data_IF_713565041593
#
_entry.id   IF_713565041593
#
_cell.length_a   1.000
_cell.length_b   1.000
_cell.length_c   1.000
_cell.angle_alpha   90.00
_cell.angle_beta   90.00
_cell.angle_gamma   90.00
#
_symmetry.space_group_name_H-M   'P 1'
#
loop_
_entity.id
_entity.type
_entity.pdbx_description
1 polymer ?
#
# COMPACT_ATOMS: atom_id res chain seq x y z
N UNK A 1 -15.78 -26.39 -19.73
CA UNK A 1 -15.68 -25.55 -18.88
C UNK A 1 -14.23 -24.57 -18.07
N UNK A 2 -14.69 -23.23 -18.83
CA UNK A 2 -13.41 -22.25 -18.18
C UNK A 2 -13.88 -21.69 -16.68
N UNK A 3 -12.92 -22.40 -16.28
CA UNK A 3 -13.22 -21.68 -14.60
C UNK A 3 -12.46 -20.46 -14.57
N UNK A 4 -13.62 -19.47 -14.68
CA UNK A 4 -13.16 -17.62 -14.48
C UNK A 4 -12.97 -17.27 -13.25
N UNK A 5 -11.57 -17.09 -12.84
CA UNK A 5 -10.90 -16.69 -11.31
C UNK A 5 -11.16 -14.87 -11.75
N UNK A 6 -12.40 -14.31 -11.16
CA UNK A 6 -12.37 -13.10 -11.05
C UNK A 6 -11.51 -12.78 -10.43
N UNK A 7 -10.43 -11.44 -11.55
CA UNK A 7 -8.95 -10.66 -10.57
C UNK A 7 -9.51 -9.75 -9.37
N UNK A 8 -9.33 -9.97 -8.53
CA UNK A 8 -9.21 -9.00 -7.14
C UNK A 8 -8.74 -8.14 -7.00
N UNK A 9 -8.50 -7.03 -6.24
CA UNK A 9 -7.49 -5.99 -5.31
C UNK A 9 -7.66 -6.29 -4.10
N UNK A 10 -6.69 -5.79 -3.28
CA UNK A 10 -6.84 -5.85 -1.92
C UNK A 10 -8.22 -5.77 -0.67
N UNK A 11 -8.80 -6.59 -0.28
CA UNK A 11 -9.84 -6.95 0.70
C UNK A 11 -9.87 -6.76 2.09
N UNK A 12 -8.65 -7.23 2.76
CA UNK A 12 -8.76 -7.05 3.70
C UNK A 12 -7.18 -7.15 4.76
N UNK A 13 -7.32 -6.52 5.65
CA UNK A 13 -5.60 -6.13 6.44
C UNK A 13 -4.90 -7.45 5.89
N UNK A 14 -5.23 -8.61 5.97
CA UNK A 14 -4.10 -9.97 6.05
C UNK A 14 -3.67 -9.61 4.89
N UNK A 15 -4.34 -9.83 3.81
CA UNK A 15 -4.20 -9.47 2.19
C UNK A 15 -3.01 -8.07 1.99
N UNK A 16 -3.41 -6.45 2.49
CA UNK A 16 -1.68 -5.90 3.25
C UNK A 16 -0.84 -6.14 3.57
N UNK A 17 -0.91 -7.28 5.09
CA UNK A 17 0.41 -7.19 5.32
C UNK A 17 1.28 -8.46 4.88
N UNK A 18 0.40 -9.15 4.11
CA UNK A 18 1.22 -9.97 3.30
C UNK A 18 1.53 -9.35 1.77
N UNK A 19 1.22 -8.35 0.96
CA UNK A 19 1.41 -7.66 0.17
C UNK A 19 3.23 -7.00 0.98
N UNK A 20 2.57 -6.11 2.36
CA UNK A 20 3.58 -5.48 2.57
C UNK A 20 5.34 -6.29 2.88
N UNK A 21 4.48 -7.42 3.67
CA UNK A 21 5.52 -8.72 3.92
C UNK A 21 6.64 -8.40 2.50
N UNK A 22 5.95 -8.72 1.43
CA UNK A 22 6.74 -8.56 0.08
C UNK A 22 7.63 -7.63 -0.42
N UNK A 23 7.37 -6.41 0.28
CA UNK A 23 8.75 -5.42 0.34
C UNK A 23 9.92 -5.77 1.46
N UNK A 24 9.63 -6.20 2.25
CA UNK A 24 10.72 -6.67 3.44
C UNK A 24 11.75 -7.69 2.88
N UNK A 25 10.78 -8.97 2.02
CA UNK A 25 11.34 -10.27 1.88
C UNK A 25 12.25 -9.96 0.39
N UNK A 26 11.50 -9.24 -0.32
CA UNK A 26 12.02 -9.07 -2.35
C UNK A 26 13.24 -8.70 -2.35
N UNK A 27 14.25 -9.26 -2.72
CA UNK A 27 15.23 -9.03 -3.03
C UNK A 27 15.73 -7.49 -3.72
N UNK A 28 16.22 -6.37 -3.49
CA UNK A 28 16.20 -5.24 -4.78
C UNK A 28 17.25 -4.78 -4.21
N UNK A 29 18.32 -3.96 -5.18
CA UNK A 29 18.38 -4.07 -6.73
C UNK A 29 18.47 -5.66 -6.83
N UNK A 30 18.25 -6.38 -7.72
CA UNK A 30 18.46 -7.74 -8.37
C UNK A 30 19.84 -8.57 -8.01
N UNK A 31 20.14 -9.48 -7.45
CA UNK A 31 21.11 -9.93 -6.84
C UNK A 31 22.24 -9.28 -5.94
N UNK A 32 21.62 -8.33 -5.12
CA UNK A 32 21.79 -8.25 -3.75
C UNK A 32 21.32 -8.86 -2.43
N UNK A 33 21.43 -8.70 -1.37
CA UNK A 33 20.97 -9.14 -0.27
C UNK A 33 20.17 -8.31 0.63
N UNK A 34 19.25 -7.04 -0.13
CA UNK A 34 18.80 -6.29 0.73
C UNK A 34 17.32 -6.07 -0.11
N UNK A 35 16.23 -5.74 1.06
CA UNK A 35 14.96 -5.91 0.57
C UNK A 35 14.78 -4.68 0.16
N UNK A 36 13.39 -4.66 -0.67
CA UNK A 36 12.94 -3.34 -1.21
C UNK A 36 12.91 -2.00 -0.07
N UNK A 37 12.60 -2.72 1.67
CA UNK A 37 12.30 -1.63 2.53
C UNK A 37 13.70 -1.48 3.28
N UNK A 38 14.57 -2.38 3.31
CA UNK A 38 15.89 -2.10 3.19
C UNK A 38 16.81 -0.74 2.24
N UNK A 39 16.47 -1.16 1.19
CA UNK A 39 16.77 0.32 0.13
C UNK A 39 16.75 1.21 0.56
N UNK A 40 15.35 1.72 0.86
CA UNK A 40 14.87 3.12 1.44
C UNK A 40 15.15 3.69 2.63
N UNK A 41 15.25 2.57 3.51
CA UNK A 41 15.37 2.72 4.93
C UNK A 41 16.31 1.94 5.37
N UNK A 42 17.53 2.09 5.08
CA UNK A 42 18.34 1.01 5.93
C UNK A 42 18.63 1.16 7.08
N UNK A 43 18.84 2.11 8.10
CA UNK A 43 19.40 2.45 9.52
C UNK A 43 17.81 2.13 10.38
N UNK A 44 16.62 2.49 9.59
CA UNK A 44 15.26 2.02 10.45
C UNK A 44 15.33 0.61 10.42
N UNK A 45 15.61 -0.11 9.22
CA UNK A 45 15.32 -1.79 8.96
C UNK A 45 16.45 -2.71 9.27
N UNK A 46 17.58 -2.30 9.67
CA UNK A 46 18.79 -2.24 11.00
C UNK A 46 18.12 -2.50 12.29
N UNK A 47 17.51 -0.82 12.93
CA UNK A 47 16.97 -1.54 13.76
C UNK A 47 15.65 -2.18 13.88
N UNK A 48 15.59 -2.51 13.21
CA UNK A 48 14.57 -3.59 13.32
C UNK A 48 12.81 -3.37 12.57
N UNK A 49 12.67 -2.15 12.45
CA UNK A 49 11.11 -1.80 11.31
C UNK A 49 10.91 -2.42 10.28
N UNK A 50 9.69 -3.13 10.04
CA UNK A 50 9.21 -3.82 9.22
C UNK A 50 8.19 -3.14 8.76
N UNK A 51 7.90 -2.85 7.00
CA UNK A 51 6.98 -2.50 6.63
C UNK A 51 5.73 -3.19 6.78
N UNK A 52 5.53 -4.17 6.82
CA UNK A 52 4.40 -5.17 7.47
C UNK A 52 3.73 -4.54 8.45
N UNK A 53 4.47 -3.81 9.38
CA UNK A 53 3.59 -3.39 10.68
C UNK A 53 3.06 -2.35 10.92
N UNK A 54 3.10 -1.60 9.14
CA UNK A 54 2.39 -0.91 8.88
C UNK A 54 0.66 -1.01 8.53
N UNK A 55 0.47 -2.15 8.44
CA UNK A 55 -0.49 -2.94 7.31
C UNK A 55 -1.55 -2.57 7.64
N UNK A 56 -1.76 -2.53 9.40
CA UNK A 56 -3.11 -2.36 10.02
C UNK A 56 -3.86 -0.56 9.80
N UNK A 57 -2.32 0.35 9.92
CA UNK A 57 -2.15 1.84 9.39
C UNK A 57 -2.98 1.83 8.25
N UNK A 58 -2.29 1.26 6.93
CA UNK A 58 -2.69 1.48 5.99
C UNK A 58 -4.21 1.11 5.18
N UNK A 59 -4.22 -0.04 6.04
CA UNK A 59 -6.03 -0.38 5.59
C UNK A 59 -6.67 0.50 6.60
N UNK A 60 -6.81 1.12 7.68
CA UNK A 60 -7.29 1.81 8.05
C UNK A 60 -7.74 3.40 7.57
N UNK A 61 -6.74 4.13 6.79
CA UNK A 61 -6.14 5.00 5.75
C UNK A 61 -7.10 4.96 4.75
N UNK A 62 -6.95 3.58 4.00
CA UNK A 62 -7.77 3.46 3.02
C UNK A 62 -10.07 2.91 3.21
N UNK A 63 -10.02 2.77 4.31
CA UNK A 63 -11.32 2.38 4.73
C UNK A 63 -11.84 4.39 5.62
N UNK A 64 -10.67 4.87 6.01
CA UNK A 64 -11.29 6.74 5.79
C UNK A 64 -11.60 6.85 4.96
N UNK A 65 -10.45 6.69 3.69
CA UNK A 65 -10.45 7.51 2.40
C UNK A 65 -11.93 7.09 1.82
N UNK A 66 -11.91 5.58 1.84
CA UNK A 66 -13.22 5.29 0.94
C UNK A 66 -14.66 5.76 1.65
N UNK A 67 -15.16 5.53 2.97
CA UNK A 67 -15.90 6.18 3.32
C UNK A 67 -16.43 7.82 3.67
N UNK A 68 -14.99 8.33 3.62
CA UNK A 68 -15.38 9.79 3.28
C UNK A 68 -15.87 10.49 1.70
N UNK A 69 -15.32 9.71 0.87
CA UNK A 69 -15.55 9.98 -0.52
C UNK A 69 -16.98 9.23 -0.39
N UNK A 70 -17.61 8.56 -0.12
CA UNK A 70 -18.33 7.58 0.09
C UNK A 70 -19.04 6.57 -0.73
N UNK A 71 -17.88 5.84 -1.62
CA UNK A 71 -17.51 4.93 -2.72
C UNK A 71 -18.49 3.79 -2.12
N UNK A 72 -19.37 3.16 -3.60
CA UNK A 72 -20.00 2.13 -3.48
C UNK A 72 -18.83 1.35 -2.93
N UNK A 73 -19.71 -0.16 -2.40
CA UNK A 73 -19.39 -1.33 -2.42
C UNK A 73 -18.30 -1.67 -1.18
N UNK A 74 -17.93 -3.03 -1.04
CA UNK A 74 -17.00 -3.29 -0.19
C UNK A 74 -15.48 -2.49 -0.21
N UNK A 75 -14.78 -2.38 0.32
CA UNK A 75 -13.53 -1.86 0.38
C UNK A 75 -12.76 -2.78 -0.63
N UNK A 76 -12.21 -2.34 -1.59
CA UNK A 76 -11.14 -3.27 -2.45
C UNK A 76 -10.40 -2.20 -3.24
N UNK A 77 -8.88 -2.52 -2.65
CA UNK A 77 -7.94 -1.71 -3.08
C UNK A 77 -7.13 -2.22 -4.76
N UNK A 78 -7.08 -1.13 -5.71
CA UNK A 78 -6.38 -2.17 -6.88
C UNK A 78 -4.70 -1.62 -6.53
N UNK A 79 -4.68 -2.75 -6.69
CA UNK A 79 -2.67 -2.81 -6.25
C UNK A 79 -2.19 -2.28 -6.89
N UNK A 80 -2.43 -1.23 -7.88
CA UNK A 80 -1.63 -0.11 -8.47
C UNK A 80 -1.80 0.87 -7.18
N UNK A 81 -2.76 1.21 -7.43
CA UNK A 81 -2.94 2.16 -5.84
C UNK A 81 -2.61 1.75 -4.81
N UNK A 82 -2.20 0.30 -4.24
CA UNK A 82 -1.69 0.13 -3.04
C UNK A 82 -0.15 0.29 -3.55
N UNK A 83 0.22 -0.32 -4.69
CA UNK A 83 1.67 -0.18 -4.74
C UNK A 83 2.62 1.37 -4.99
N UNK A 84 1.58 2.57 -5.02
CA UNK A 84 1.82 3.53 -5.63
C UNK A 84 1.84 4.50 -3.53
N UNK A 85 1.07 4.11 -3.42
CA UNK A 85 0.67 4.31 -1.57
C UNK A 85 2.33 3.90 -0.68
N UNK A 86 2.67 2.82 -1.19
CA UNK A 86 3.80 2.29 -0.29
C UNK A 86 5.05 2.85 -1.47
N UNK A 87 5.18 3.01 -2.66
CA UNK A 87 5.91 3.71 -3.10
C UNK A 87 6.29 5.54 -2.83
N UNK A 88 5.27 5.85 -2.55
CA UNK A 88 4.81 7.46 -1.92
C UNK A 88 5.53 7.56 -0.84
N UNK A 89 5.38 6.81 0.10
CA UNK A 89 5.65 6.82 1.66
C UNK A 89 7.24 6.22 1.74
N UNK A 90 7.86 5.39 1.06
CA UNK A 90 9.26 5.29 0.59
C UNK A 90 9.96 6.12 0.46
N UNK A 91 9.72 6.77 -0.09
CA UNK A 91 10.67 7.48 -1.28
C UNK A 91 10.72 9.06 0.30
N UNK A 92 9.54 9.05 0.01
CA UNK A 92 9.19 10.45 2.01
C UNK A 92 9.74 10.12 2.73
N UNK A 93 9.82 8.96 2.95
CA UNK A 93 10.85 8.60 4.19
C UNK A 93 12.01 8.57 4.26
N UNK A 94 12.66 8.26 2.79
CA UNK A 94 13.99 7.87 2.42
C UNK A 94 15.14 9.16 3.26
N UNK A 95 14.42 10.21 3.32
CA UNK A 95 15.00 11.81 3.68
C UNK A 95 15.15 11.96 5.01
N UNK A 96 14.34 10.67 5.99
CA UNK A 96 14.15 10.96 7.60
C UNK A 96 14.81 9.82 8.12
N UNK A 97 15.01 8.75 7.40
CA UNK A 97 16.01 7.14 7.95
C UNK A 97 16.73 7.28 8.72
N UNK A 98 16.58 6.61 10.05
CA UNK A 98 17.30 6.60 11.17
C UNK A 98 17.20 5.69 12.24
N UNK A 99 18.15 5.19 13.23
CA UNK A 99 17.42 4.15 13.95
C UNK A 99 16.30 4.31 14.56
N UNK A 100 15.17 3.62 14.70
CA UNK A 100 13.48 3.63 15.46
C UNK A 100 12.56 4.56 14.85
N UNK A 101 13.32 4.95 13.59
CA UNK A 101 12.14 5.89 12.24
C UNK A 101 10.79 4.95 12.35
N UNK A 102 9.81 5.54 11.78
CA UNK A 102 8.38 4.63 11.54
C UNK A 102 7.95 5.66 10.70
N UNK A 103 6.88 5.25 9.55
CA UNK A 103 6.21 6.33 8.85
C UNK A 103 5.44 6.57 9.85
N UNK A 104 4.95 8.55 9.91
CA UNK A 104 3.89 8.73 10.74
C UNK A 104 2.27 8.42 10.09
N UNK A 105 1.13 8.55 10.88
CA UNK A 105 -0.17 7.62 10.40
C UNK A 105 -0.48 9.02 9.03
N UNK A 106 0.13 10.51 9.38
CA UNK A 106 -0.16 11.44 8.65
C UNK A 106 0.39 11.29 6.99
N UNK A 107 1.46 10.64 6.82
CA UNK A 107 2.23 10.41 5.55
C UNK A 107 1.26 9.11 5.37
N UNK A 108 0.76 8.47 5.83
CA UNK A 108 0.17 7.65 4.95
C UNK A 108 -1.07 7.73 4.29
N UNK A 109 -1.96 8.73 5.22
CA UNK A 109 -2.43 9.31 4.64
C UNK A 109 -2.61 10.65 3.16
N UNK A 110 -1.82 10.78 3.83
CA UNK A 110 -0.76 11.75 2.31
C UNK A 110 -0.85 10.94 1.18
N UNK A 111 -0.53 9.35 1.23
CA UNK A 111 0.23 8.80 0.27
C UNK A 111 -1.51 8.22 -0.38
N UNK A 112 -1.94 7.95 0.43
CA UNK A 112 -3.74 7.49 0.04
C UNK A 112 -4.42 8.44 -0.75
N UNK A 113 -4.58 9.54 -0.62
CA UNK A 113 -4.98 10.59 -0.98
C UNK A 113 -3.87 10.81 -2.42
N UNK A 114 -3.02 10.87 -2.59
CA UNK A 114 -2.03 10.72 -3.85
C UNK A 114 -2.09 9.59 -4.95
N UNK A 115 -2.41 8.47 -4.11
CA UNK A 115 -2.43 7.19 -5.03
C UNK A 115 -2.98 6.66 -5.82
N UNK A 116 -4.28 7.75 -6.49
CA UNK A 116 -5.06 7.72 -8.00
C UNK A 116 -6.78 6.76 -7.19
N UNK A 117 -6.18 5.98 -5.35
CA UNK A 117 -7.34 5.79 -5.56
C UNK A 117 -8.94 5.76 -5.56
N UNK A 118 -9.25 7.29 -4.98
CA UNK A 118 -10.71 7.28 -5.46
C UNK A 118 -10.99 7.94 -7.16
N UNK A 119 -10.16 8.34 -7.30
CA UNK A 119 -10.15 8.60 -9.29
C UNK A 119 -10.76 7.00 -9.51
N UNK A 120 -10.01 6.25 -9.88
CA UNK A 120 -10.05 4.40 -9.68
C UNK A 120 -11.23 4.37 -9.74
N UNK A 121 -11.68 4.42 -8.46
CA UNK A 121 -13.00 3.72 -8.10
C UNK A 121 -14.04 4.72 -8.78
N UNK A 122 -14.06 5.72 -9.01
CA UNK A 122 -15.25 6.67 -9.45
C UNK A 122 -15.36 6.53 -11.22
N UNK A 123 -13.81 5.81 -11.94
CA UNK A 123 -13.84 5.43 -13.13
C UNK A 123 -14.74 4.09 -13.49
N UNK A 124 -14.63 2.88 -12.33
CA UNK A 124 -15.08 1.85 -12.56
C UNK A 124 -16.68 1.59 -12.58
N UNK A 125 -16.86 2.41 -11.36
CA UNK A 125 -18.18 2.88 -10.69
C UNK A 125 -19.21 3.44 -12.30
N UNK A 126 -18.52 3.89 -12.47
CA UNK A 126 -19.20 4.33 -13.98
C UNK A 126 -19.30 3.80 -15.21
N UNK A 127 -18.35 2.85 -15.29
CA UNK A 127 -18.11 1.50 -16.34
C UNK A 127 -19.23 0.47 -16.17
N UNK A 128 -19.36 0.14 -14.57
CA UNK A 128 -20.82 -0.26 -14.61
C UNK A 128 -22.20 0.17 -14.24
N UNK A 129 -22.38 1.26 -14.41
CA UNK A 129 -23.29 1.61 -14.62
C UNK A 129 -23.94 1.84 -15.50
N UNK A 130 -23.03 1.43 -16.69
CA UNK A 130 -23.47 2.27 -18.18
C UNK A 130 -23.10 0.46 -19.28
N UNK A 131 -22.54 -0.52 -18.23
CA UNK A 131 -23.03 -1.71 -19.14
C UNK A 131 -23.88 -2.01 -18.33
#
# INVERSE_FOLDING_TARGET
>A
MVEELSFYGIRNVDDVATCLNGYDQTAYPEGRDWSFTRFYLPQAFDAGYRLLDDAGELWRVFETAHHKASLPGRLEIPMESFARAVEIVLKDSELKDAPGYCPEPALWTHAVHQCGYIQSRHATGHVLATA
#
